data_IF_953689569071
#
_entry.id   IF_953689569071
#
_cell.length_a   1.000
_cell.length_b   1.000
_cell.length_c   1.000
_cell.angle_alpha   90.00
_cell.angle_beta   90.00
_cell.angle_gamma   90.00
#
_symmetry.space_group_name_H-M   'P 1'
#
loop_
_entity.id
_entity.type
_entity.pdbx_description
1 polymer ?
#
# COMPACT_ATOMS: atom_id res chain seq x y z
N UNK A 1 21.61 -41.18 3.50
CA UNK A 1 22.68 -40.15 2.47
C UNK A 1 21.66 -38.87 2.55
N UNK A 2 22.54 -37.88 2.32
CA UNK A 2 22.34 -36.30 1.96
C UNK A 2 22.09 -35.98 0.38
N UNK A 3 21.33 -35.63 -0.13
CA UNK A 3 20.85 -35.31 -1.53
C UNK A 3 21.54 -34.38 -2.03
N UNK A 4 22.81 -33.52 -0.93
CA UNK A 4 22.84 -32.20 -1.36
C UNK A 4 24.22 -32.35 -2.31
N UNK A 5 24.90 -33.41 -2.30
CA UNK A 5 26.47 -33.25 -2.47
C UNK A 5 26.70 -33.58 -4.01
N UNK A 6 25.41 -33.70 -5.20
CA UNK A 6 25.63 -34.21 -6.43
C UNK A 6 26.07 -32.93 -7.36
N UNK A 7 26.14 -31.50 -6.73
CA UNK A 7 26.10 -30.58 -8.05
C UNK A 7 27.10 -30.08 -7.91
N UNK A 8 28.41 -30.32 -6.86
CA UNK A 8 29.74 -29.35 -7.17
C UNK A 8 30.84 -30.20 -7.79
N UNK A 9 30.80 -31.06 -9.00
CA UNK A 9 31.97 -31.24 -9.81
C UNK A 9 31.43 -31.18 -11.24
N UNK A 10 30.60 -30.83 -11.73
CA UNK A 10 30.24 -31.06 -13.59
C UNK A 10 30.29 -29.70 -13.92
N UNK A 11 31.99 -29.86 -15.11
CA UNK A 11 31.91 -28.71 -15.65
C UNK A 11 30.98 -28.46 -16.44
N UNK A 12 30.70 -27.26 -16.53
CA UNK A 12 29.30 -26.42 -16.88
C UNK A 12 30.04 -25.75 -18.50
N UNK A 13 29.30 -26.53 -19.95
CA UNK A 13 29.67 -25.89 -21.10
C UNK A 13 29.73 -24.29 -21.43
N UNK A 14 30.53 -23.68 -21.57
CA UNK A 14 30.80 -22.07 -21.75
C UNK A 14 30.12 -22.00 -22.96
N UNK A 15 28.78 -21.69 -23.17
CA UNK A 15 28.22 -21.07 -24.37
C UNK A 15 26.95 -21.85 -24.85
N UNK A 16 25.69 -21.41 -24.21
CA UNK A 16 24.37 -22.18 -24.84
C UNK A 16 23.70 -21.90 -23.08
N UNK A 17 22.51 -21.58 -22.97
CA UNK A 17 21.74 -21.43 -22.15
C UNK A 17 21.64 -23.22 -21.24
N UNK A 18 21.83 -23.27 -20.30
CA UNK A 18 21.53 -24.60 -19.47
C UNK A 18 20.72 -24.25 -19.11
N UNK A 19 19.20 -25.10 -19.46
CA UNK A 19 17.81 -24.72 -19.12
C UNK A 19 18.08 -25.88 -17.90
N UNK A 20 17.71 -24.53 -16.20
CA UNK A 20 17.26 -25.32 -15.27
C UNK A 20 16.45 -26.62 -15.56
N UNK A 21 17.18 -27.89 -14.51
CA UNK A 21 15.76 -29.24 -14.42
C UNK A 21 15.03 -28.65 -13.88
N UNK A 22 13.27 -28.74 -15.11
CA UNK A 22 12.59 -28.94 -14.75
C UNK A 22 11.61 -27.35 -15.39
N UNK A 23 12.54 -27.04 -16.13
CA UNK A 23 12.45 -25.72 -17.11
C UNK A 23 12.44 -26.07 -18.46
N UNK A 24 12.33 -27.48 -19.11
CA UNK A 24 12.65 -27.56 -20.37
C UNK A 24 11.53 -27.65 -20.81
N UNK A 25 11.43 -27.62 -22.37
CA UNK A 25 10.43 -26.68 -23.23
C UNK A 25 9.03 -27.87 -23.19
N UNK A 26 8.87 -29.39 -22.66
CA UNK A 26 8.45 -30.51 -22.51
C UNK A 26 8.16 -30.58 -21.39
N UNK A 27 8.56 -29.39 -20.07
CA UNK A 27 7.30 -29.41 -19.16
C UNK A 27 5.92 -29.36 -18.89
N UNK A 28 5.10 -30.37 -18.85
CA UNK A 28 3.68 -29.95 -18.86
C UNK A 28 2.90 -28.90 -18.24
N UNK A 29 3.44 -27.76 -18.67
CA UNK A 29 2.74 -26.91 -17.41
C UNK A 29 1.06 -26.49 -17.15
N UNK A 30 0.41 -27.43 -18.49
CA UNK A 30 -0.90 -27.33 -18.07
C UNK A 30 -1.29 -28.69 -17.23
N UNK A 31 -0.76 -29.40 -17.29
CA UNK A 31 -1.09 -30.41 -16.12
C UNK A 31 -0.40 -30.72 -14.67
N UNK A 32 -0.21 -29.74 -13.98
CA UNK A 32 -0.02 -29.37 -13.21
C UNK A 32 -1.16 -29.83 -12.08
N UNK A 33 -0.84 -30.24 -10.52
CA UNK A 33 -1.95 -30.50 -10.03
C UNK A 33 -2.56 -29.61 -9.48
N UNK A 34 -3.27 -29.35 -9.70
CA UNK A 34 -4.33 -28.14 -9.11
C UNK A 34 -4.65 -28.01 -7.68
N UNK A 35 -4.08 -27.14 -6.95
CA UNK A 35 -3.82 -27.41 -5.55
C UNK A 35 -5.36 -26.69 -4.74
N UNK A 36 -5.86 -27.95 -4.82
CA UNK A 36 -7.21 -28.13 -4.68
C UNK A 36 -7.22 -27.40 -2.84
N UNK A 37 -6.67 -27.59 -2.29
CA UNK A 37 -6.54 -27.70 -0.71
C UNK A 37 -6.35 -26.00 -0.51
N UNK A 38 -7.27 -24.97 -0.26
CA UNK A 38 -6.73 -23.89 0.38
C UNK A 38 -6.06 -24.11 1.80
N UNK A 39 -5.15 -23.52 1.56
CA UNK A 39 -3.83 -23.57 3.01
C UNK A 39 -4.74 -23.17 4.12
N UNK A 40 -4.90 -24.13 4.98
CA UNK A 40 -5.94 -23.76 6.16
C UNK A 40 -4.46 -22.76 7.10
N UNK A 41 -5.27 -21.74 7.27
CA UNK A 41 -4.67 -20.55 8.23
C UNK A 41 -4.05 -20.84 9.10
N UNK A 42 -2.59 -20.72 9.33
CA UNK A 42 -2.20 -21.22 10.58
C UNK A 42 -2.53 -20.89 11.77
N UNK A 43 -3.24 -21.14 12.76
CA UNK A 43 -3.70 -20.31 14.08
C UNK A 43 -1.85 -20.00 15.13
N UNK A 44 -1.65 -18.73 14.72
CA UNK A 44 -0.31 -18.83 15.70
C UNK A 44 -0.36 -17.85 16.87
N UNK A 45 -1.60 -17.77 17.32
CA UNK A 45 -2.33 -16.69 18.17
C UNK A 45 -2.60 -15.60 18.25
N UNK A 46 -3.21 -15.41 19.14
CA UNK A 46 -4.15 -14.09 19.50
C UNK A 46 -3.17 -12.48 18.73
N UNK A 47 -1.98 -12.89 19.36
CA UNK A 47 -0.70 -11.74 19.27
C UNK A 47 -0.84 -11.26 17.70
N UNK A 48 -0.69 -12.59 17.10
CA UNK A 48 -0.52 -12.60 15.46
C UNK A 48 -1.57 -12.00 14.67
N UNK A 49 -2.42 -12.14 15.21
CA UNK A 49 -3.83 -11.85 14.22
C UNK A 49 -4.34 -10.78 14.33
N UNK A 50 -4.07 -9.98 15.58
CA UNK A 50 -3.70 -8.59 16.12
C UNK A 50 -2.77 -7.66 15.17
N UNK A 51 -1.39 -8.33 15.28
CA UNK A 51 -0.14 -7.50 14.34
C UNK A 51 -0.77 -7.65 12.81
N UNK A 52 -1.43 -8.93 12.99
CA UNK A 52 -1.92 -9.22 10.90
C UNK A 52 -2.58 -7.62 10.38
N UNK A 53 -3.81 -8.10 11.65
CA UNK A 53 -5.15 -6.76 11.11
C UNK A 53 -4.57 -5.84 10.77
N UNK A 54 -3.78 -5.13 12.08
CA UNK A 54 -2.72 -3.96 11.99
C UNK A 54 -2.21 -3.96 10.80
N UNK A 55 -1.45 -4.49 10.40
CA UNK A 55 -0.38 -4.36 8.95
C UNK A 55 -1.56 -4.70 7.87
N UNK A 56 -2.59 -5.01 7.99
CA UNK A 56 -4.17 -5.12 6.61
C UNK A 56 -4.35 -3.53 7.01
N UNK A 57 -5.02 -3.34 8.03
CA UNK A 57 -5.62 -1.92 8.20
C UNK A 57 -4.19 -0.43 7.47
N UNK A 58 -3.04 -0.34 7.88
CA UNK A 58 -2.19 0.53 7.33
C UNK A 58 -2.08 0.04 6.09
N UNK A 59 -2.29 -1.27 5.32
CA UNK A 59 -2.40 -0.93 4.24
C UNK A 59 -2.99 -0.71 2.91
N UNK A 60 -4.64 -1.05 3.68
CA UNK A 60 -5.58 -0.34 3.44
C UNK A 60 -5.25 1.16 3.42
N UNK A 61 -4.92 1.79 4.49
CA UNK A 61 -4.92 3.47 4.54
C UNK A 61 -4.10 3.53 3.83
N UNK A 62 -3.08 2.92 3.41
CA UNK A 62 -1.83 3.57 2.24
C UNK A 62 -2.46 3.75 1.25
N UNK A 63 -3.13 2.63 0.78
CA UNK A 63 -4.30 2.76 -0.82
C UNK A 63 -4.53 4.03 -0.66
N UNK A 64 -5.56 4.09 0.36
CA UNK A 64 -6.57 4.85 0.24
C UNK A 64 -6.06 6.33 0.05
N UNK A 65 -5.13 6.56 0.98
CA UNK A 65 -4.23 7.82 1.01
C UNK A 65 -2.98 8.08 -0.88
N UNK A 66 -3.32 7.16 -1.14
CA UNK A 66 -2.27 7.22 -2.43
C UNK A 66 -3.50 7.76 -3.63
N UNK A 67 -4.65 7.40 -3.33
CA UNK A 67 -5.81 7.22 -4.17
C UNK A 67 -5.91 8.63 -4.78
N UNK A 68 -5.87 9.46 -3.37
CA UNK A 68 -6.59 10.97 -3.09
C UNK A 68 -5.61 11.92 -4.49
N UNK A 69 -4.17 11.25 -4.47
CA UNK A 69 -3.23 12.29 -5.28
C UNK A 69 -3.53 12.62 -6.50
N UNK A 70 -4.36 11.58 -7.60
CA UNK A 70 -4.55 11.43 -9.10
C UNK A 70 -5.94 12.51 -8.72
N UNK A 71 -6.77 12.32 -8.25
CA UNK A 71 -7.82 13.33 -8.21
C UNK A 71 -7.80 15.13 -8.03
N UNK A 72 -6.78 14.79 -7.09
CA UNK A 72 -6.12 16.44 -6.65
C UNK A 72 -5.57 16.81 -7.52
N UNK A 73 -4.58 16.06 -8.38
CA UNK A 73 -3.60 16.97 -9.42
C UNK A 73 -4.61 17.21 -10.27
N UNK A 74 -5.14 16.28 -10.60
CA UNK A 74 -6.41 16.70 -12.30
C UNK A 74 -6.87 17.74 -11.87
N UNK A 75 -7.65 17.95 -10.95
CA UNK A 75 -8.32 19.24 -10.58
C UNK A 75 -7.08 20.78 -10.56
N UNK A 76 -5.95 20.26 -9.97
CA UNK A 76 -5.53 21.33 -10.14
C UNK A 76 -4.92 21.66 -12.01
N UNK A 77 -4.72 20.82 -12.18
CA UNK A 77 -4.76 21.35 -13.90
C UNK A 77 -5.83 21.22 -14.99
N UNK A 78 -7.28 20.70 -14.08
CA UNK A 78 -8.24 21.48 -15.07
C UNK A 78 -8.51 22.67 -14.43
N UNK A 79 -8.20 23.30 -13.41
CA UNK A 79 -8.34 24.76 -12.91
C UNK A 79 -7.58 25.58 -13.79
N UNK A 80 -6.13 25.13 -13.72
CA UNK A 80 -5.39 25.95 -14.33
C UNK A 80 -5.73 26.22 -15.61
N UNK A 81 -5.99 25.13 -16.51
CA UNK A 81 -6.52 25.24 -18.17
C UNK A 81 -7.63 26.17 -17.92
N UNK A 82 -8.92 26.51 -16.80
CA UNK A 82 -9.73 26.89 -16.88
C UNK A 82 -9.80 28.95 -16.52
N UNK A 83 -8.75 28.80 -16.14
CA UNK A 83 -8.01 30.08 -15.59
C UNK A 83 -7.24 30.41 -16.56
N UNK A 84 -6.49 29.95 -17.24
CA UNK A 84 -5.98 30.25 -19.01
C UNK A 84 -6.86 30.92 -19.64
N UNK A 85 -6.77 32.27 -20.65
CA UNK A 85 -7.54 32.55 -21.30
C UNK A 85 -7.75 32.02 -22.43
N UNK A 86 -7.43 30.43 -22.37
CA UNK A 86 -6.99 29.68 -23.41
C UNK A 86 -8.61 29.31 -24.53
N UNK A 87 -8.53 30.30 -25.75
CA UNK A 87 -9.96 29.89 -26.33
C UNK A 87 -10.28 28.63 -26.87
N UNK A 88 -9.44 27.97 -27.16
CA UNK A 88 -10.02 26.50 -27.43
C UNK A 88 -10.17 25.49 -26.60
N UNK A 89 -10.37 25.18 -25.45
CA UNK A 89 -11.06 24.60 -24.80
C UNK A 89 -12.64 25.07 -24.14
N UNK A 90 -12.80 23.83 -24.33
CA UNK A 90 -14.36 24.17 -23.96
C UNK A 90 -14.89 23.64 -22.74
N UNK A 91 -15.06 24.84 -21.93
CA UNK A 91 -14.78 25.37 -20.74
C UNK A 91 -16.33 24.85 -20.19
N UNK A 92 -17.28 23.97 -20.56
CA UNK A 92 -18.43 23.65 -20.08
C UNK A 92 -17.67 22.06 -20.07
N UNK A 93 -17.43 21.47 -20.58
CA UNK A 93 -16.65 20.28 -20.45
C UNK A 93 -15.65 19.77 -19.12
N UNK A 94 -14.79 21.00 -19.23
CA UNK A 94 -14.07 21.15 -18.48
C UNK A 94 -14.77 21.42 -16.99
N UNK A 95 -15.38 22.40 -16.90
CA UNK A 95 -16.47 22.67 -15.62
C UNK A 95 -17.02 20.82 -15.25
N UNK A 96 -17.71 20.36 -16.23
CA UNK A 96 -17.92 18.95 -15.75
C UNK A 96 -17.03 18.04 -15.02
N UNK A 97 -15.86 17.83 -15.65
CA UNK A 97 -14.72 16.99 -15.27
C UNK A 97 -14.29 17.86 -13.93
N UNK A 98 -14.10 18.86 -13.66
CA UNK A 98 -14.06 19.29 -12.37
C UNK A 98 -14.88 18.83 -11.44
N UNK A 99 -16.16 18.70 -11.52
CA UNK A 99 -17.19 18.11 -10.46
C UNK A 99 -16.96 16.32 -10.46
N UNK A 100 -16.56 15.72 -11.46
CA UNK A 100 -16.34 14.29 -11.46
C UNK A 100 -15.14 14.08 -10.58
N UNK A 101 -14.35 15.30 -10.87
CA UNK A 101 -13.18 14.73 -9.81
C UNK A 101 -13.21 14.75 -8.37
N UNK A 102 -13.81 15.63 -7.92
CA UNK A 102 -14.33 16.95 -6.79
C UNK A 102 -14.98 15.19 -6.54
N UNK A 103 -15.71 14.46 -7.25
CA UNK A 103 -16.81 13.30 -6.46
C UNK A 103 -15.88 12.52 -6.26
N UNK A 104 -15.03 12.32 -7.08
CA UNK A 104 -14.04 11.20 -6.74
C UNK A 104 -13.51 11.48 -5.19
N UNK A 105 -12.67 12.68 -5.39
CA UNK A 105 -11.92 13.17 -4.11
C UNK A 105 -13.12 12.52 -2.95
N UNK A 106 -14.21 13.45 -3.01
CA UNK A 106 -15.12 13.45 -1.84
C UNK A 106 -15.45 11.98 -1.42
N UNK A 107 -15.65 10.78 -2.68
CA UNK A 107 -15.35 9.50 -1.77
C UNK A 107 -14.38 9.11 -1.06
N UNK A 108 -13.36 9.30 -1.30
CA UNK A 108 -12.49 8.84 -1.23
C UNK A 108 -11.92 9.90 0.35
N UNK A 109 -12.19 10.90 0.61
CA UNK A 109 -12.60 11.56 2.05
C UNK A 109 -13.20 11.02 2.70
N UNK A 110 -14.33 9.86 2.41
CA UNK A 110 -15.48 9.24 3.27
C UNK A 110 -14.45 8.11 3.45
N UNK A 111 -14.00 7.43 2.64
CA UNK A 111 -13.31 6.59 2.90
C UNK A 111 -11.88 6.82 3.99
N UNK A 112 -11.38 8.03 3.46
CA UNK A 112 -10.18 8.09 4.95
C UNK A 112 -11.09 8.48 6.58
N UNK A 113 -12.01 9.19 6.11
CA UNK A 113 -12.91 9.72 7.36
C UNK A 113 -13.10 8.19 8.20
N UNK A 114 -13.62 7.24 7.40
CA UNK A 114 -13.84 5.71 8.03
C UNK A 114 -12.74 5.06 8.57
N UNK A 115 -11.59 5.52 8.29
CA UNK A 115 -10.11 4.80 8.98
C UNK A 115 -9.92 5.41 10.06
N UNK A 116 -10.24 6.87 10.42
CA UNK A 116 -9.58 7.34 11.49
C UNK A 116 -9.84 6.91 12.86
N UNK A 117 -11.44 6.75 13.32
CA UNK A 117 -11.92 5.78 14.39
C UNK A 117 -10.64 4.52 14.73
N UNK A 118 -10.38 3.55 13.64
CA UNK A 118 -9.26 2.48 13.93
C UNK A 118 -8.26 2.24 14.87
N UNK A 119 -7.61 3.91 14.67
CA UNK A 119 -6.92 4.79 15.45
C UNK A 119 -6.81 4.63 16.77
N UNK A 120 -8.26 4.86 16.99
CA UNK A 120 -8.45 5.38 18.74
C UNK A 120 -9.13 3.84 19.50
N UNK A 121 -9.41 2.50 18.69
CA UNK A 121 -9.50 1.38 19.71
C UNK A 121 -8.60 0.59 20.13
N UNK A 122 -6.85 0.57 19.63
CA UNK A 122 -5.90 -0.28 19.83
C UNK A 122 -5.23 0.18 21.02
N UNK A 123 -6.03 0.49 22.24
CA UNK A 123 -5.66 1.30 23.38
C UNK A 123 -5.38 0.18 24.82
N UNK A 124 -5.44 -0.84 25.12
CA UNK A 124 -5.86 -1.78 26.03
C UNK A 124 -4.43 -2.45 26.29
N UNK A 125 -3.07 -3.04 24.75
CA UNK A 125 -1.62 -3.42 25.38
C UNK A 125 -0.39 -2.77 25.55
N UNK A 126 0.31 -3.39 26.52
CA UNK A 126 1.62 -2.37 26.87
C UNK A 126 2.28 -2.41 25.78
N UNK A 127 2.37 -3.03 24.40
CA UNK A 127 2.20 -3.10 23.17
C UNK A 127 2.57 -1.49 22.51
N UNK A 128 1.84 -1.29 23.74
CA UNK A 128 0.84 0.84 22.79
C UNK A 128 1.30 1.89 22.82
N UNK A 129 2.50 1.92 23.61
CA UNK A 129 3.45 3.41 24.12
C UNK A 129 3.60 4.01 22.34
N UNK A 130 4.24 3.05 21.69
CA UNK A 130 5.16 3.44 20.26
C UNK A 130 3.23 3.26 19.46
N UNK A 131 2.67 2.06 19.41
CA UNK A 131 1.74 2.22 18.94
C UNK A 131 0.75 3.38 18.68
N UNK A 132 0.43 4.04 20.08
CA UNK A 132 -0.56 5.39 20.24
C UNK A 132 0.00 6.41 19.55
N UNK A 133 1.19 6.78 19.70
CA UNK A 133 2.18 7.91 19.18
C UNK A 133 2.19 7.62 17.38
N UNK A 134 2.48 6.91 16.87
CA UNK A 134 2.18 6.38 15.85
C UNK A 134 0.35 6.97 15.09
N UNK A 135 -0.53 6.42 15.81
CA UNK A 135 -1.49 6.58 15.39
C UNK A 135 -2.03 7.94 15.68
N UNK A 136 -1.74 8.70 16.68
CA UNK A 136 -1.82 10.42 16.91
C UNK A 136 -0.93 10.51 15.43
N UNK A 137 -0.17 11.03 15.06
CA UNK A 137 0.79 11.07 14.33
C UNK A 137 -0.09 10.38 12.62
N UNK A 138 -0.63 9.71 12.56
CA UNK A 138 -1.62 8.78 11.62
C UNK A 138 -2.64 10.24 11.48
N UNK A 139 -3.48 9.92 12.09
CA UNK A 139 -5.07 11.21 12.40
C UNK A 139 -4.85 11.91 11.66
N UNK A 140 -3.70 12.85 12.53
CA UNK A 140 -3.13 14.29 11.72
C UNK A 140 -2.66 14.25 10.92
N UNK A 141 -1.70 13.35 10.31
CA UNK A 141 -1.74 13.37 9.09
C UNK A 141 -2.63 13.36 7.93
N UNK A 142 -3.72 12.48 8.39
CA UNK A 142 -4.77 12.23 7.27
C UNK A 142 -5.96 13.56 7.21
N UNK A 143 -6.01 13.78 8.51
CA UNK A 143 -6.67 15.09 8.67
C UNK A 143 -5.93 16.34 7.55
N UNK A 144 -4.65 16.11 7.95
CA UNK A 144 -4.13 17.60 7.05
C UNK A 144 -4.01 17.21 5.60
N UNK A 145 -4.18 16.22 5.11
CA UNK A 145 -4.11 15.34 3.72
C UNK A 145 -5.40 15.65 3.07
N UNK A 146 -6.35 15.77 4.15
CA UNK A 146 -8.45 15.96 3.54
C UNK A 146 -8.46 17.42 3.64
N UNK A 147 -7.46 18.21 4.48
CA UNK A 147 -7.68 19.62 4.67
C UNK A 147 -7.53 20.12 3.32
N UNK A 148 -6.17 19.89 3.09
CA UNK A 148 -5.56 20.29 2.03
C UNK A 148 -6.04 20.05 0.85
N UNK A 149 -6.81 18.49 0.47
CA UNK A 149 -6.91 18.14 -0.85
C UNK A 149 -8.72 19.27 -1.38
N UNK A 150 -9.15 19.84 -0.57
CA UNK A 150 -9.88 21.07 -0.61
C UNK A 150 -9.61 22.05 -1.23
N UNK A 151 -8.58 22.44 -0.25
CA UNK A 151 -7.87 24.09 -1.13
C UNK A 151 -7.45 23.86 -2.21
N UNK A 152 -7.54 24.72 -3.73
CA UNK A 152 -7.32 25.51 -4.56
C UNK A 152 -5.90 25.69 -4.70
N UNK A 153 -5.08 24.71 -5.62
CA UNK A 153 -3.82 25.23 -5.62
C UNK A 153 -3.16 26.46 -6.43
N UNK A 154 -2.78 27.21 -5.83
CA UNK A 154 -2.66 28.76 -6.74
C UNK A 154 -1.07 28.23 -7.28
N UNK A 155 -0.09 27.50 -7.10
CA UNK A 155 0.97 27.30 -7.87
C UNK A 155 1.33 25.82 -7.82
N UNK A 156 2.69 25.14 -8.85
CA UNK A 156 2.73 23.85 -8.84
C UNK A 156 3.92 23.82 -7.16
N UNK A 157 4.51 24.70 -6.88
CA UNK A 157 4.80 24.40 -5.56
C UNK A 157 3.86 23.59 -4.07
N UNK A 158 2.52 24.44 -4.01
CA UNK A 158 1.59 24.28 -3.15
C UNK A 158 1.11 22.53 -3.45
N UNK A 159 0.88 22.27 -4.92
CA UNK A 159 0.36 20.92 -5.47
C UNK A 159 1.61 20.08 -5.31
N UNK A 160 2.39 20.18 -5.38
CA UNK A 160 3.36 19.09 -5.22
C UNK A 160 4.13 19.26 -4.00
N UNK A 161 3.66 20.28 -2.59
CA UNK A 161 3.69 19.87 -1.06
C UNK A 161 2.83 18.72 -0.54
N UNK A 162 1.31 19.42 -1.65
CA UNK A 162 0.34 18.13 -1.16
C UNK A 162 0.75 16.61 -1.70
N UNK A 163 1.55 16.48 -2.75
CA UNK A 163 1.65 15.09 -2.96
C UNK A 163 3.22 14.68 -2.29
N UNK A 164 3.94 15.53 -1.60
CA UNK A 164 5.01 15.07 -0.96
C UNK A 164 4.45 14.84 0.59
N UNK A 165 3.54 15.55 1.10
CA UNK A 165 2.81 15.34 2.29
C UNK A 165 2.31 13.85 2.75
N UNK A 166 1.56 13.08 1.11
CA UNK A 166 0.76 11.98 1.00
C UNK A 166 2.03 10.85 0.69
N UNK A 167 3.18 11.29 -0.06
CA UNK A 167 4.09 10.79 -0.13
C UNK A 167 4.94 10.49 1.57
N UNK A 168 5.06 11.35 2.45
CA UNK A 168 5.49 11.07 3.57
C UNK A 168 4.57 9.86 4.67
N UNK A 169 3.42 9.89 4.56
CA UNK A 169 2.19 9.66 5.32
C UNK A 169 2.71 8.06 4.71
N UNK A 170 2.49 7.99 3.71
CA UNK A 170 2.77 6.85 3.17
C UNK A 170 3.94 6.06 2.94
N UNK A 171 4.96 6.58 3.43
CA UNK A 171 6.16 5.86 3.62
C UNK A 171 6.18 5.87 4.88
N UNK A 172 6.42 6.45 5.71
CA UNK A 172 6.17 5.86 7.42
C UNK A 172 5.19 4.49 7.14
N UNK A 173 3.68 4.64 7.24
CA UNK A 173 3.28 3.30 6.77
C UNK A 173 3.74 2.27 6.64
N UNK A 174 5.07 2.45 5.22
CA UNK A 174 5.49 1.49 5.07
C UNK A 174 6.66 1.09 5.66
N UNK A 175 7.27 1.54 6.21
CA UNK A 175 8.43 1.80 7.38
C UNK A 175 7.53 0.49 8.67
N UNK A 176 6.51 0.67 9.19
CA UNK A 176 5.92 0.73 10.54
C UNK A 176 5.26 -1.10 9.53
N UNK A 177 4.68 -1.12 8.65
CA UNK A 177 4.43 -2.19 8.33
C UNK A 177 5.60 -3.47 7.92
N UNK A 178 6.62 -3.10 7.74
CA UNK A 178 7.71 -3.83 7.86
C UNK A 178 8.19 -4.34 9.25
N UNK A 179 8.32 -3.45 10.06
CA UNK A 179 8.23 -4.06 11.71
C UNK A 179 7.28 -5.01 12.35
N UNK A 180 5.82 -4.79 11.92
CA UNK A 180 4.98 -5.49 12.28
C UNK A 180 5.20 -7.08 11.20
N UNK A 181 5.92 -6.66 10.27
CA UNK A 181 6.50 -8.01 9.51
C UNK A 181 7.47 -8.82 10.21
N UNK A 182 7.97 -8.01 10.83
CA UNK A 182 9.21 -8.87 11.10
C UNK A 182 8.74 -9.29 12.81
N UNK A 183 7.93 -8.75 13.55
CA UNK A 183 7.50 -9.05 14.86
C UNK A 183 6.26 -10.41 14.00
N UNK A 184 5.64 -10.49 13.43
CA UNK A 184 4.76 -11.62 12.96
C UNK A 184 6.26 -12.88 12.74
N UNK A 185 6.96 -12.78 11.75
CA UNK A 185 7.88 -13.61 11.69
C UNK A 185 8.59 -14.05 12.81
N UNK A 186 8.95 -13.41 13.68
CA UNK A 186 9.50 -13.70 15.23
C UNK A 186 8.26 -14.65 15.88
N UNK A 187 6.88 -13.95 16.02
CA UNK A 187 6.05 -15.08 16.87
C UNK A 187 6.11 -16.50 16.14
N UNK A 188 5.99 -16.24 14.66
CA UNK A 188 5.82 -18.11 14.09
C UNK A 188 7.14 -18.34 14.33
N UNK A 189 8.27 -18.32 14.45
CA UNK A 189 9.67 -18.66 14.76
C UNK A 189 9.50 -19.11 16.33
N UNK A 190 9.01 -18.44 17.04
CA UNK A 190 8.68 -18.91 18.55
C UNK A 190 8.11 -20.27 18.81
N UNK A 191 6.69 -19.57 17.64
CA UNK A 191 6.01 -21.35 17.74
C UNK A 191 6.04 -22.84 17.34
N UNK A 192 7.02 -22.49 15.80
CA UNK A 192 7.90 -23.27 15.99
C UNK A 192 9.09 -24.04 16.24
N UNK A 193 9.20 -23.59 17.30
CA UNK A 193 10.80 -24.38 18.52
C UNK A 193 9.79 -24.95 19.68
N UNK A 194 8.63 -24.54 19.65
CA UNK A 194 8.03 -25.25 20.72
C UNK A 194 7.67 -26.40 20.38
#
# INVERSE_FOLDING_TARGET
>A
MDPHTEHEHKAVPLGGKEIPVGMEAHADWMNHPIQTEVPVKEDYGEEYNETEKLREELGNLKKVVTSICQPVQTLYTLQYILDSDDQTSDKKAIEKQILDQQAKRDQIIVELNRLIPLFEKHTEYEILVIISLLLVSYKEGIEEVIKQSYKKFNSKEENFEFGSLCKKITSTIFKDQKVLLDKMKAIKKAKSTQ
#
